data_IF_090008675035
#
_entry.id   IF_090008675035
#
_cell.length_a   1.000
_cell.length_b   1.000
_cell.length_c   1.000
_cell.angle_alpha   90.00
_cell.angle_beta   90.00
_cell.angle_gamma   90.00
#
_symmetry.space_group_name_H-M   'P 1'
#
loop_
_entity.id
_entity.type
_entity.pdbx_description
1 polymer ?
#
# COMPACT_ATOMS: atom_id res chain seq x y z
N UNK A 1 16.92 20.91 -26.71
CA UNK A 1 14.87 19.81 -27.08
C UNK A 1 14.78 20.70 -28.18
N UNK A 2 15.52 21.82 -29.07
CA UNK A 2 15.36 22.61 -30.08
C UNK A 2 15.94 22.60 -31.68
N UNK A 3 17.03 21.13 -31.88
CA UNK A 3 17.18 20.98 -32.99
C UNK A 3 16.42 19.88 -34.30
N UNK A 4 15.84 18.94 -33.08
CA UNK A 4 14.62 17.87 -34.14
C UNK A 4 13.41 17.74 -34.25
N UNK A 5 12.76 18.75 -33.28
CA UNK A 5 11.57 19.69 -33.68
C UNK A 5 11.48 20.72 -35.06
N UNK A 6 12.67 21.24 -35.72
CA UNK A 6 12.71 22.36 -36.41
C UNK A 6 13.07 21.20 -37.42
N UNK A 7 13.82 20.14 -37.80
CA UNK A 7 13.46 18.87 -39.18
C UNK A 7 12.54 18.74 -39.21
N UNK A 8 11.64 18.50 -38.36
CA UNK A 8 10.16 17.36 -38.33
C UNK A 8 9.39 18.73 -38.79
N UNK A 9 9.37 19.73 -38.35
CA UNK A 9 8.08 20.72 -38.99
C UNK A 9 8.34 20.91 -40.59
N UNK A 10 9.61 21.32 -40.81
CA UNK A 10 10.46 21.38 -42.61
C UNK A 10 9.48 20.32 -43.38
N UNK A 11 9.85 18.82 -42.66
CA UNK A 11 9.41 17.80 -43.12
C UNK A 11 8.23 17.68 -43.58
N UNK A 12 7.34 17.96 -42.68
CA UNK A 12 6.05 18.06 -42.65
C UNK A 12 5.21 18.70 -43.34
N UNK A 13 5.44 20.06 -43.61
CA UNK A 13 5.38 21.75 -44.54
C UNK A 13 5.64 21.01 -46.13
N UNK A 14 6.85 20.62 -46.13
CA UNK A 14 7.38 19.98 -47.55
C UNK A 14 6.96 19.45 -47.68
N UNK A 15 5.86 17.66 -47.37
CA UNK A 15 4.71 16.91 -47.61
C UNK A 15 3.89 17.81 -48.04
N UNK A 16 3.08 18.45 -47.54
CA UNK A 16 2.26 19.33 -47.22
C UNK A 16 2.58 20.00 -48.73
N UNK A 17 3.16 20.81 -49.09
CA UNK A 17 3.58 21.73 -50.15
C UNK A 17 3.62 20.85 -51.89
N UNK A 18 3.88 19.28 -51.69
CA UNK A 18 4.20 18.58 -52.81
C UNK A 18 2.77 18.16 -53.08
N UNK A 19 2.11 17.53 -51.68
CA UNK A 19 0.68 17.33 -52.02
C UNK A 19 -0.27 18.07 -52.81
N UNK A 20 -0.11 19.54 -52.08
CA UNK A 20 -1.07 20.69 -52.62
C UNK A 20 -0.51 21.07 -53.73
N UNK A 21 0.93 20.85 -54.44
CA UNK A 21 1.30 21.48 -55.71
C UNK A 21 0.77 20.14 -56.45
N UNK A 22 0.27 19.14 -56.32
CA UNK A 22 0.18 17.79 -57.63
C UNK A 22 -1.29 17.55 -58.17
N UNK A 23 -2.36 18.18 -56.95
CA UNK A 23 -3.52 18.48 -57.33
C UNK A 23 -4.42 17.38 -57.38
N UNK A 24 -3.86 16.27 -56.90
CA UNK A 24 -4.33 15.05 -56.68
C UNK A 24 -3.56 14.33 -55.39
N UNK A 25 -3.83 13.78 -54.50
CA UNK A 25 -3.25 12.60 -53.63
C UNK A 25 -3.31 11.53 -54.20
N UNK A 26 -1.82 11.59 -54.76
CA UNK A 26 -1.51 10.53 -55.90
C UNK A 26 -1.16 9.07 -54.77
N UNK A 27 -2.41 8.50 -55.03
CA UNK A 27 -2.52 6.98 -53.96
C UNK A 27 -1.07 5.96 -54.43
N UNK A 28 -0.08 6.23 -55.08
CA UNK A 28 0.69 5.47 -55.32
C UNK A 28 1.92 5.63 -53.67
N UNK A 29 1.38 4.81 -53.17
CA UNK A 29 2.18 4.63 -51.84
C UNK A 29 2.25 3.08 -51.02
N UNK A 30 1.35 2.62 -51.99
CA UNK A 30 0.77 0.96 -51.35
C UNK A 30 2.22 -0.11 -51.56
N UNK A 31 2.91 -0.27 -50.77
CA UNK A 31 3.63 -1.63 -50.38
C UNK A 31 3.48 -2.20 -49.30
N UNK A 32 2.69 -1.76 -48.35
CA UNK A 32 2.46 -2.32 -46.64
C UNK A 32 0.68 -2.64 -46.80
N UNK A 33 -0.23 -2.17 -47.86
CA UNK A 33 -1.67 -1.95 -47.98
C UNK A 33 -1.71 -3.65 -48.70
N UNK A 34 -0.84 -3.56 -49.52
CA UNK A 34 -1.12 -5.08 -50.59
C UNK A 34 -0.50 -6.12 -49.82
N UNK A 35 -0.30 -6.21 -48.95
CA UNK A 35 0.14 -7.09 -48.03
C UNK A 35 -0.38 -7.46 -47.20
N UNK A 36 -1.22 -6.69 -46.45
CA UNK A 36 -2.81 -7.00 -45.50
C UNK A 36 -4.01 -6.67 -46.53
N UNK A 37 -4.15 -6.56 -48.20
CA UNK A 37 -4.98 -6.73 -48.93
C UNK A 37 -4.97 -8.52 -49.31
N UNK A 38 -3.52 -8.81 -49.26
CA UNK A 38 -3.65 -9.97 -49.79
C UNK A 38 -4.23 -11.30 -48.63
N UNK A 39 -3.94 -10.83 -47.24
CA UNK A 39 -4.00 -11.39 -46.04
C UNK A 39 -5.97 -11.39 -46.09
N UNK A 40 -6.24 -10.28 -46.19
CA UNK A 40 -8.15 -10.09 -46.25
C UNK A 40 -8.40 -11.04 -47.83
N UNK A 41 -7.77 -10.96 -48.74
CA UNK A 41 -8.09 -11.45 -49.92
C UNK A 41 -8.20 -12.69 -49.49
N UNK A 42 -7.02 -13.11 -48.91
CA UNK A 42 -7.33 -14.41 -48.41
C UNK A 42 -7.93 -15.07 -47.56
N UNK A 43 -8.64 -14.31 -46.58
CA UNK A 43 -9.43 -14.31 -45.94
C UNK A 43 -10.96 -14.01 -46.60
N UNK A 44 -11.07 -13.34 -47.41
CA UNK A 44 -12.15 -13.31 -48.44
C UNK A 44 -12.14 -14.30 -49.06
N UNK A 45 -11.50 -14.88 -50.00
CA UNK A 45 -11.33 -16.22 -49.87
C UNK A 45 -11.60 -17.32 -49.18
N UNK A 46 -11.71 -17.71 -48.07
CA UNK A 46 -11.74 -18.40 -47.49
C UNK A 46 -12.97 -18.11 -47.15
N UNK A 47 -13.89 -17.09 -46.60
CA UNK A 47 -15.07 -17.08 -46.16
C UNK A 47 -15.97 -17.27 -47.40
N UNK A 48 -15.75 -16.97 -49.01
CA UNK A 48 -16.52 -16.87 -50.00
C UNK A 48 -16.68 -17.88 -50.15
N UNK A 49 -15.58 -19.16 -50.44
CA UNK A 49 -15.64 -20.57 -50.72
C UNK A 49 -16.41 -21.21 -49.78
N UNK A 50 -16.62 -20.79 -48.46
CA UNK A 50 -17.60 -21.41 -47.16
C UNK A 50 -18.86 -20.60 -47.20
N UNK A 51 -19.36 -19.59 -48.30
CA UNK A 51 -20.20 -19.12 -48.79
C UNK A 51 -20.73 -19.42 -49.82
N UNK A 52 -19.87 -20.00 -50.63
CA UNK A 52 -20.27 -20.56 -52.01
C UNK A 52 -20.62 -21.86 -51.98
N UNK A 53 -19.93 -22.77 -51.18
CA UNK A 53 -20.15 -24.03 -50.91
C UNK A 53 -21.32 -24.14 -49.76
N UNK A 54 -21.96 -23.68 -49.18
CA UNK A 54 -22.91 -23.05 -48.30
C UNK A 54 -24.07 -22.59 -48.59
N UNK A 55 -24.23 -21.31 -49.92
CA UNK A 55 -25.44 -20.77 -50.38
C UNK A 55 -25.72 -19.95 -49.25
N UNK A 56 -24.87 -19.29 -48.09
CA UNK A 56 -24.99 -18.33 -46.86
C UNK A 56 -24.47 -17.18 -47.23
N UNK A 57 -25.52 -16.07 -47.09
CA UNK A 57 -24.37 -14.49 -47.36
C UNK A 57 -24.26 -14.29 -45.88
N UNK A 58 -22.69 -14.48 -44.78
CA UNK A 58 -22.70 -14.56 -43.47
C UNK A 58 -22.11 -12.92 -43.44
N UNK A 59 -22.01 -12.08 -44.37
CA UNK A 59 -21.99 -10.64 -44.20
C UNK A 59 -23.03 -10.01 -43.69
N UNK A 60 -24.51 -10.76 -44.14
CA UNK A 60 -25.56 -9.73 -43.89
C UNK A 60 -26.03 -9.79 -42.03
N UNK A 61 -25.37 -10.91 -41.65
CA UNK A 61 -26.54 -11.25 -40.04
C UNK A 61 -25.14 -10.88 -39.06
N UNK A 62 -23.97 -9.92 -38.91
CA UNK A 62 -22.98 -10.09 -38.52
C UNK A 62 -23.58 -8.35 -37.52
N UNK A 63 -24.29 -7.28 -37.92
CA UNK A 63 -24.61 -6.39 -37.01
C UNK A 63 -25.01 -6.67 -35.81
N UNK A 64 -24.01 -7.05 -34.68
CA UNK A 64 -24.81 -6.50 -33.48
C UNK A 64 -23.21 -6.93 -32.95
N UNK A 65 -23.81 -5.35 -31.72
CA UNK A 65 -22.56 -4.65 -31.06
C UNK A 65 -22.06 -5.60 -29.56
N UNK A 66 -23.04 -6.76 -29.39
CA UNK A 66 -23.14 -7.56 -28.01
C UNK A 66 -22.27 -8.93 -28.59
N UNK A 67 -21.19 -9.26 -27.38
CA UNK A 67 -19.98 -10.07 -27.66
C UNK A 67 -20.77 -11.18 -27.46
N UNK A 68 -22.22 -11.62 -26.68
CA UNK A 68 -22.77 -12.42 -26.36
C UNK A 68 -23.36 -13.15 -27.50
N UNK A 69 -23.80 -12.65 -28.45
CA UNK A 69 -24.41 -13.10 -29.42
C UNK A 69 -24.23 -12.90 -30.58
N UNK A 70 -22.70 -12.59 -30.82
CA UNK A 70 -21.46 -12.90 -31.78
C UNK A 70 -21.38 -14.73 -31.38
N UNK A 71 -21.18 -14.87 -30.17
CA UNK A 71 -20.89 -15.95 -29.46
C UNK A 71 -22.02 -16.90 -29.69
N UNK A 72 -22.98 -16.35 -29.56
CA UNK A 72 -24.43 -17.20 -29.65
C UNK A 72 -24.03 -17.92 -31.21
N UNK A 73 -24.12 -16.58 -32.12
CA UNK A 73 -24.38 -17.24 -33.55
C UNK A 73 -23.47 -18.43 -33.68
N UNK A 74 -21.88 -17.93 -33.68
CA UNK A 74 -21.19 -18.97 -33.56
C UNK A 74 -21.19 -19.88 -33.17
N UNK A 75 -21.52 -20.10 -32.12
CA UNK A 75 -22.07 -21.33 -31.61
C UNK A 75 -23.10 -22.28 -32.36
N UNK A 76 -24.38 -21.32 -32.44
CA UNK A 76 -25.41 -22.00 -33.23
C UNK A 76 -25.13 -22.64 -34.94
N UNK A 77 -23.64 -21.68 -35.65
CA UNK A 77 -23.60 -22.11 -36.77
C UNK A 77 -22.16 -23.23 -36.71
N UNK A 78 -22.08 -24.18 -35.42
CA UNK A 78 -21.11 -24.80 -35.99
C UNK A 78 -21.93 -26.18 -35.30
N UNK A 79 -23.11 -25.73 -34.08
CA UNK A 79 -24.04 -26.82 -33.95
C UNK A 79 -24.77 -27.01 -34.93
N UNK A 80 -25.20 -26.72 -35.71
CA UNK A 80 -26.09 -26.49 -37.26
C UNK A 80 -24.92 -27.20 -38.24
N UNK A 81 -23.86 -27.90 -37.81
CA UNK A 81 -22.75 -28.32 -38.97
C UNK A 81 -22.29 -29.74 -38.10
N UNK A 82 -22.90 -29.94 -37.00
CA UNK A 82 -22.36 -31.07 -36.32
C UNK A 82 -21.00 -31.21 -35.74
N UNK A 83 -20.72 -30.22 -35.47
CA UNK A 83 -19.19 -29.94 -35.27
C UNK A 83 -19.70 -29.61 -33.57
N UNK A 84 -19.10 -30.68 -32.67
CA UNK A 84 -19.36 -30.74 -31.07
C UNK A 84 -18.24 -29.97 -30.65
N UNK A 85 -18.66 -28.78 -30.14
CA UNK A 85 -17.86 -27.55 -29.38
C UNK A 85 -16.98 -28.53 -27.67
N UNK A 86 -17.64 -29.10 -27.48
CA UNK A 86 -16.88 -29.97 -26.22
C UNK A 86 -15.46 -30.82 -26.67
N UNK A 87 -15.78 -31.07 -28.14
CA UNK A 87 -14.01 -31.79 -28.88
C UNK A 87 -12.94 -31.02 -28.75
N UNK A 88 -13.07 -29.56 -29.42
CA UNK A 88 -12.44 -28.77 -29.30
C UNK A 88 -11.32 -28.70 -28.27
N UNK A 89 -10.05 -29.04 -28.94
CA UNK A 89 -9.13 -28.77 -28.10
C UNK A 89 -8.88 -27.72 -27.28
N UNK A 90 -8.01 -26.95 -26.46
CA UNK A 90 -7.60 -25.70 -25.99
C UNK A 90 -7.17 -24.82 -26.90
N UNK A 91 -6.37 -25.27 -27.71
CA UNK A 91 -5.35 -24.45 -28.60
C UNK A 91 -5.99 -24.09 -29.68
N UNK A 92 -7.31 -25.24 -30.01
CA UNK A 92 -8.11 -24.20 -31.15
C UNK A 92 -9.14 -23.45 -30.60
N UNK A 93 -10.10 -23.38 -29.45
CA UNK A 93 -10.74 -23.20 -28.48
C UNK A 93 -10.09 -21.27 -28.54
N UNK A 94 -8.58 -21.54 -28.17
CA UNK A 94 -7.87 -19.77 -27.99
C UNK A 94 -7.73 -19.18 -29.72
N UNK A 95 -7.38 -20.17 -30.64
CA UNK A 95 -7.34 -19.93 -32.18
C UNK A 95 -8.55 -19.06 -32.85
N UNK A 96 -9.60 -19.65 -32.29
CA UNK A 96 -11.13 -19.49 -32.48
C UNK A 96 -11.13 -17.81 -31.84
N UNK A 97 -10.88 -17.78 -30.49
CA UNK A 97 -11.00 -16.43 -29.82
C UNK A 97 -10.23 -15.56 -30.00
N UNK A 98 -8.66 -15.70 -30.60
CA UNK A 98 -7.75 -14.83 -31.30
C UNK A 98 -8.55 -14.13 -32.88
N UNK A 99 -8.89 -15.06 -33.76
CA UNK A 99 -9.34 -15.14 -34.98
C UNK A 99 -10.97 -14.20 -34.68
N UNK A 100 -11.43 -14.37 -33.98
CA UNK A 100 -13.08 -13.23 -33.50
C UNK A 100 -12.29 -12.10 -32.88
N UNK A 101 -11.43 -12.08 -31.96
CA UNK A 101 -10.99 -10.69 -31.75
C UNK A 101 -10.22 -10.04 -32.68
N UNK A 102 -9.49 -10.78 -33.54
CA UNK A 102 -9.06 -9.83 -34.48
C UNK A 102 -9.86 -9.53 -35.79
N UNK A 103 -11.22 -10.20 -35.75
CA UNK A 103 -12.42 -9.73 -36.69
C UNK A 103 -13.07 -9.09 -36.27
N UNK A 104 -13.57 -9.00 -34.74
CA UNK A 104 -14.17 -7.78 -34.24
C UNK A 104 -13.03 -6.21 -34.41
N UNK A 105 -11.85 -6.40 -34.14
CA UNK A 105 -10.59 -5.29 -34.16
C UNK A 105 -11.30 -5.14 -35.57
N UNK A 106 -11.37 -6.00 -36.70
CA UNK A 106 -11.24 -5.89 -38.35
C UNK A 106 -12.55 -5.26 -38.47
N UNK A 107 -13.79 -5.21 -37.56
CA UNK A 107 -14.62 -5.04 -38.37
C UNK A 107 -15.18 -3.47 -36.97
N UNK A 108 -14.48 -3.52 -36.14
CA UNK A 108 -14.23 -1.86 -35.07
C UNK A 108 -13.53 -0.84 -36.01
N UNK A 109 -12.02 -1.81 -36.94
CA UNK A 109 -11.45 -0.91 -37.07
C UNK A 109 -11.94 -0.24 -38.91
N UNK A 110 -12.89 -1.38 -39.70
CA UNK A 110 -12.95 -1.29 -41.30
C UNK A 110 -14.06 -0.84 -41.45
N UNK A 111 -15.44 -1.06 -41.04
CA UNK A 111 -16.61 -0.77 -41.59
C UNK A 111 -17.22 0.99 -40.59
N UNK A 112 -16.39 0.95 -39.11
CA UNK A 112 -16.93 1.78 -38.51
C UNK A 112 -16.06 3.35 -38.74
N UNK A 113 -14.61 3.09 -39.34
CA UNK A 113 -13.64 3.95 -39.51
C UNK A 113 -13.76 5.32 -40.53
N UNK A 114 -14.03 4.69 -41.87
CA UNK A 114 -14.47 5.46 -42.65
C UNK A 114 -15.90 6.00 -42.56
N UNK A 115 -16.64 5.80 -41.88
CA UNK A 115 -18.01 6.47 -41.49
C UNK A 115 -18.11 7.62 -40.41
N UNK A 116 -17.33 7.38 -39.51
CA UNK A 116 -16.33 8.02 -38.32
C UNK A 116 -16.33 9.26 -38.74
N UNK A 117 -14.79 9.62 -39.63
CA UNK A 117 -14.10 10.71 -40.36
C UNK A 117 -14.76 11.03 -41.18
N UNK A 118 -16.10 10.76 -41.64
CA UNK A 118 -16.88 11.42 -43.04
C UNK A 118 -16.29 11.92 -43.78
N UNK A 119 -15.51 11.54 -45.12
CA UNK A 119 -15.00 12.28 -46.00
C UNK A 119 -14.18 13.54 -45.68
N UNK A 120 -13.61 13.55 -44.44
CA UNK A 120 -12.94 15.06 -44.28
C UNK A 120 -11.41 14.73 -43.67
N UNK A 121 -11.18 13.80 -43.61
CA UNK A 121 -9.26 13.51 -43.64
C UNK A 121 -8.64 12.95 -44.59
N UNK A 122 -7.50 13.93 -44.97
CA UNK A 122 -6.46 13.18 -45.86
C UNK A 122 -5.71 12.07 -45.74
N UNK A 123 -5.46 10.86 -46.14
CA UNK A 123 -4.15 10.02 -46.06
C UNK A 123 -3.42 10.31 -44.73
N UNK A 124 -2.85 11.41 -44.97
CA UNK A 124 -1.92 11.83 -44.22
C UNK A 124 -2.02 12.16 -42.94
N UNK A 125 -3.42 12.99 -42.25
CA UNK A 125 -3.95 13.51 -41.68
C UNK A 125 -4.55 11.66 -40.90
N UNK A 126 -5.19 10.81 -41.33
CA UNK A 126 -5.77 9.81 -40.52
C UNK A 126 -4.37 8.98 -40.64
N UNK A 127 -2.60 8.81 -40.72
CA UNK A 127 -2.13 8.32 -40.20
C UNK A 127 -1.28 9.07 -39.06
N UNK A 128 -1.51 10.44 -39.02
CA UNK A 128 -1.05 11.23 -37.32
C UNK A 128 -1.66 10.57 -36.56
N UNK A 129 -3.03 10.94 -36.55
CA UNK A 129 -4.25 10.20 -35.91
C UNK A 129 -3.81 8.90 -35.40
N UNK A 130 -3.36 7.70 -36.30
CA UNK A 130 -3.42 6.89 -35.92
C UNK A 130 -2.03 6.52 -34.96
N UNK A 131 -0.62 7.20 -35.43
CA UNK A 131 0.45 7.20 -34.87
C UNK A 131 0.05 7.56 -33.33
N UNK A 132 -1.04 8.92 -32.99
CA UNK A 132 -1.15 9.48 -32.01
C UNK A 132 -1.92 8.37 -30.54
N UNK A 133 -2.99 7.87 -31.24
CA UNK A 133 -3.77 6.74 -30.98
C UNK A 133 -3.09 5.48 -30.22
N UNK A 134 -1.98 5.06 -31.08
CA UNK A 134 -1.19 4.00 -31.17
C UNK A 134 -0.12 4.76 -29.56
N UNK A 135 0.26 5.36 -29.55
CA UNK A 135 1.00 5.99 -28.69
C UNK A 135 -0.08 5.95 -27.30
N UNK A 136 -0.83 6.40 -27.54
CA UNK A 136 -1.78 6.91 -26.17
C UNK A 136 -2.27 5.54 -25.65
N UNK A 137 -2.64 4.61 -26.71
CA UNK A 137 -3.15 2.49 -26.20
C UNK A 137 -1.47 2.36 -25.19
N UNK A 138 -0.49 2.32 -25.82
CA UNK A 138 0.80 2.32 -25.37
C UNK A 138 0.74 2.36 -24.03
N UNK A 139 0.32 3.80 -23.84
CA UNK A 139 0.41 4.81 -22.29
C UNK A 139 -0.81 4.00 -21.58
N UNK A 140 -2.02 3.91 -22.26
CA UNK A 140 -3.29 3.33 -21.46
C UNK A 140 -2.79 1.70 -20.61
N UNK A 141 -1.99 1.15 -21.43
CA UNK A 141 -1.56 -0.13 -21.25
C UNK A 141 -0.61 -0.24 -20.04
N UNK A 142 0.45 0.51 -20.43
CA UNK A 142 1.14 0.98 -19.37
C UNK A 142 0.44 1.17 -18.09
N UNK A 143 -0.11 2.02 -18.15
CA UNK A 143 -1.07 2.58 -16.88
C UNK A 143 -2.15 1.35 -16.45
N UNK A 144 -2.95 0.99 -16.88
CA UNK A 144 -3.20 -0.26 -16.29
C UNK A 144 -2.59 -1.40 -15.30
N UNK A 145 -1.32 -1.71 -16.13
CA UNK A 145 -0.26 -2.30 -15.03
C UNK A 145 -0.19 -2.01 -13.82
N UNK A 146 -0.01 -0.53 -13.47
CA UNK A 146 0.71 0.39 -12.76
C UNK A 146 -0.59 0.74 -11.82
N UNK A 147 -1.44 0.90 -12.24
CA UNK A 147 -3.10 0.83 -11.36
C UNK A 147 -3.08 -0.11 -10.75
N UNK A 148 -3.41 -1.24 -11.28
CA UNK A 148 -3.57 -2.59 -10.83
C UNK A 148 -2.60 -2.90 -9.34
N UNK A 149 -1.40 -2.71 -9.46
CA UNK A 149 -0.52 -2.61 -8.89
C UNK A 149 -0.85 -2.38 -7.33
N UNK A 150 -0.85 -0.51 -8.02
CA UNK A 150 -1.39 0.83 -6.81
C UNK A 150 -2.57 -0.01 -6.01
N UNK A 151 -3.61 -0.23 -6.66
CA UNK A 151 -5.09 -0.84 -6.00
C UNK A 151 -4.69 -1.59 -5.67
N UNK A 152 -4.16 -2.79 -5.34
CA UNK A 152 -3.75 -3.52 -4.52
C UNK A 152 -2.75 -3.71 -3.54
N UNK A 153 -2.03 -2.42 -3.61
CA UNK A 153 -1.62 -2.13 -2.08
C UNK A 153 -2.19 -1.14 -1.42
N UNK A 154 -3.29 -0.45 -2.32
CA UNK A 154 -3.69 0.19 -1.27
C UNK A 154 -5.14 -0.57 -0.68
N UNK A 155 -5.67 -1.76 -1.20
CA UNK A 155 -6.41 -2.66 -0.36
C UNK A 155 -6.02 -3.60 -0.05
N UNK A 156 -5.28 -3.94 0.30
CA UNK A 156 -4.09 -4.38 1.31
C UNK A 156 -4.33 -3.25 2.63
N UNK A 157 -3.64 -2.39 2.30
CA UNK A 157 -3.63 -1.51 3.67
C UNK A 157 -5.01 -1.10 4.10
N UNK A 158 -6.14 -0.90 3.68
CA UNK A 158 -7.44 -0.89 3.87
C UNK A 158 -7.24 -2.19 4.54
N UNK A 159 -7.84 -3.33 4.20
CA UNK A 159 -8.16 -4.57 5.07
C UNK A 159 -7.44 -4.37 6.01
N UNK A 160 -5.92 -4.39 6.47
CA UNK A 160 -5.15 -3.85 7.67
C UNK A 160 -5.42 -3.21 8.53
N UNK A 161 -5.85 -1.76 8.14
CA UNK A 161 -6.61 -0.92 8.69
C UNK A 161 -8.01 -0.90 9.41
N UNK A 162 -9.13 -1.79 8.59
CA UNK A 162 -10.01 -2.21 8.85
C UNK A 162 -9.48 -3.63 10.10
N UNK A 163 -8.87 -3.96 10.15
CA UNK A 163 -8.52 -5.22 11.23
C UNK A 163 -8.18 -4.32 12.49
N UNK A 164 -7.47 -3.94 12.11
CA UNK A 164 -6.55 -3.19 13.35
C UNK A 164 -7.77 -2.01 14.38
N UNK A 165 -8.84 -1.51 13.41
CA UNK A 165 -9.88 -0.69 14.04
C UNK A 165 -10.81 -1.22 14.81
N UNK A 166 -11.37 -2.59 14.01
CA UNK A 166 -11.68 -3.79 14.70
C UNK A 166 -11.31 -4.29 16.31
N UNK A 167 -10.19 -4.66 16.15
CA UNK A 167 -9.33 -4.57 17.22
C UNK A 167 -9.32 -3.54 18.37
N UNK A 168 -8.96 -2.43 17.91
CA UNK A 168 -8.91 -1.12 18.87
C UNK A 168 -10.52 -0.49 19.28
N UNK A 169 -11.68 -0.92 18.43
CA UNK A 169 -13.17 -1.06 18.84
C UNK A 169 -13.53 -1.95 19.83
N UNK A 170 -12.82 -3.08 20.01
CA UNK A 170 -13.31 -4.09 20.83
C UNK A 170 -12.11 -3.76 22.13
N UNK A 171 -11.11 -3.16 22.25
CA UNK A 171 -10.12 -2.77 23.53
C UNK A 171 -11.06 -1.17 23.52
N UNK A 172 -11.79 -0.69 23.05
CA UNK A 172 -12.64 0.22 23.21
C UNK A 172 -13.63 0.02 24.18
N UNK A 173 -14.59 -0.97 23.80
CA UNK A 173 -15.26 -1.18 24.69
C UNK A 173 -14.98 -2.22 26.40
N UNK A 174 -13.96 -2.67 25.65
CA UNK A 174 -13.23 -3.30 27.00
C UNK A 174 -12.84 -2.03 28.32
N UNK A 175 -12.52 -1.04 27.76
CA UNK A 175 -12.45 0.39 28.19
C UNK A 175 -13.46 0.77 29.10
N UNK A 176 -14.50 1.12 27.90
CA UNK A 176 -15.66 1.61 29.11
C UNK A 176 -16.28 0.84 29.43
N UNK A 177 -16.48 -0.55 30.02
CA UNK A 177 -16.88 -1.73 30.69
C UNK A 177 -15.62 -1.37 32.27
N UNK A 178 -14.67 -0.32 31.85
CA UNK A 178 -13.99 0.03 33.07
C UNK A 178 -14.30 1.59 33.28
N UNK A 179 -15.31 2.40 32.59
CA UNK A 179 -15.81 3.79 32.65
C UNK A 179 -14.89 4.27 32.58
N UNK A 180 -14.11 4.09 31.10
CA UNK A 180 -13.03 4.99 31.07
C UNK A 180 -11.86 5.38 31.61
N UNK A 181 -12.03 4.75 32.59
CA UNK A 181 -11.20 5.32 33.73
C UNK A 181 -9.84 5.28 32.93
N UNK A 182 -8.66 6.79 33.89
CA UNK A 182 -7.56 6.42 33.45
C UNK A 182 -6.61 5.67 33.76
N UNK A 183 -5.37 5.03 33.97
CA UNK A 183 -5.13 4.54 34.47
C UNK A 183 -3.98 5.82 35.56
N UNK A 184 -4.06 5.55 36.73
CA UNK A 184 -3.41 6.35 37.87
C UNK A 184 -2.08 5.95 38.33
N UNK A 185 -1.22 6.03 37.27
CA UNK A 185 -0.11 6.10 37.76
C UNK A 185 0.66 7.25 38.23
N UNK A 186 1.26 7.27 39.82
CA UNK A 186 1.57 8.52 40.47
C UNK A 186 3.02 8.92 40.23
N UNK A 187 3.89 7.78 39.47
CA UNK A 187 5.12 7.80 39.02
C UNK A 187 4.99 7.95 37.17
N UNK A 188 5.34 8.53 36.77
CA UNK A 188 5.91 8.34 35.05
C UNK A 188 6.26 7.43 35.51
N UNK A 189 6.13 6.47 33.95
CA UNK A 189 7.31 5.49 33.45
C UNK A 189 8.81 5.73 33.12
N UNK A 190 8.69 7.18 32.85
CA UNK A 190 9.86 7.66 31.95
C UNK A 190 11.12 8.34 33.22
N UNK A 191 10.16 8.37 34.27
CA UNK A 191 11.22 8.87 35.77
C UNK A 191 11.80 7.51 36.29
N UNK A 192 10.51 6.37 36.22
CA UNK A 192 10.75 5.20 37.20
C UNK A 192 11.48 4.33 36.55
N UNK A 193 11.85 3.95 35.14
CA UNK A 193 13.12 3.35 34.40
C UNK A 193 15.03 3.62 34.75
N UNK A 194 15.05 5.49 34.47
CA UNK A 194 16.35 5.76 34.78
C UNK A 194 16.41 5.42 35.97
N UNK A 195 15.32 5.65 37.12
CA UNK A 195 15.50 5.27 39.23
C UNK A 195 15.94 4.06 39.43
N UNK A 196 15.77 2.83 38.48
CA UNK A 196 15.56 1.77 38.69
C UNK A 196 17.04 1.29 37.99
N UNK A 197 17.68 2.00 36.88
CA UNK A 197 18.79 1.68 36.42
C UNK A 197 20.15 2.10 37.20
N UNK A 198 19.83 3.62 37.50
CA UNK A 198 20.43 4.11 38.53
C UNK A 198 20.50 3.61 39.90
N UNK A 199 19.93 2.65 40.70
CA UNK A 199 19.91 2.13 41.99
C UNK A 199 20.53 0.92 41.47
N UNK A 200 20.28 -0.02 40.67
CA UNK A 200 21.35 -1.25 39.96
C UNK A 200 23.10 -0.33 39.84
N UNK A 201 23.25 0.67 39.00
CA UNK A 201 24.41 1.19 38.92
C UNK A 201 25.18 0.88 40.56
N UNK A 202 24.28 2.01 41.12
CA UNK A 202 24.69 1.93 43.04
C UNK A 202 25.19 0.87 43.64
N UNK A 203 24.12 0.26 43.26
CA UNK A 203 24.04 -1.34 44.18
C UNK A 203 25.49 -2.26 43.20
N UNK A 204 25.91 -2.19 42.51
CA UNK A 204 27.00 -2.92 41.42
C UNK A 204 28.07 -2.33 42.01
N UNK A 205 28.42 -0.76 42.18
CA UNK A 205 29.76 -0.03 42.82
C UNK A 205 29.52 -0.65 44.44
N UNK A 206 28.86 -0.27 45.14
CA UNK A 206 28.72 -1.31 46.73
C UNK A 206 28.93 -2.41 46.78
N UNK A 207 28.57 -3.52 45.98
CA UNK A 207 28.83 -4.79 45.61
C UNK A 207 30.12 -5.25 45.00
N UNK A 208 31.12 -4.46 44.35
CA UNK A 208 32.36 -4.38 43.78
C UNK A 208 33.01 -4.12 45.19
N UNK A 209 32.92 -3.15 45.73
CA UNK A 209 33.58 -3.16 47.21
C UNK A 209 33.47 -4.29 48.07
N UNK A 210 32.64 -4.96 48.26
CA UNK A 210 31.73 -5.48 49.49
C UNK A 210 32.52 -6.96 48.96
N UNK A 211 32.51 -7.33 47.54
CA UNK A 211 33.32 -8.62 47.00
C UNK A 211 34.93 -8.74 46.78
N UNK A 212 35.23 -7.37 47.16
CA UNK A 212 36.75 -7.24 47.28
C UNK A 212 37.70 -8.06 48.38
N UNK A 213 36.86 -8.79 49.42
CA UNK A 213 37.29 -9.18 50.15
C UNK A 213 37.58 -10.82 49.91
N UNK A 214 37.27 -11.39 49.52
CA UNK A 214 36.85 -12.99 48.93
C UNK A 214 38.23 -13.50 48.11
N UNK A 215 39.01 -12.48 47.93
CA UNK A 215 40.47 -12.96 47.52
C UNK A 215 40.44 -13.50 46.14
N UNK A 216 39.89 -13.28 45.25
CA UNK A 216 39.74 -13.94 44.04
C UNK A 216 40.09 -12.47 42.94
N UNK A 217 40.22 -13.33 41.51
CA UNK A 217 40.16 -12.06 40.26
C UNK A 217 39.14 -10.82 39.96
N UNK A 218 39.77 -9.83 39.79
CA UNK A 218 38.86 -8.60 39.57
C UNK A 218 37.59 -8.97 38.76
N UNK A 219 37.63 -9.78 37.87
CA UNK A 219 36.87 -10.18 36.76
C UNK A 219 35.83 -11.02 37.65
N UNK A 220 36.14 -12.09 38.33
CA UNK A 220 34.86 -12.46 39.56
C UNK A 220 34.37 -11.72 39.99
N UNK A 221 34.93 -10.80 40.65
CA UNK A 221 34.17 -9.77 41.52
C UNK A 221 33.26 -9.06 41.00
N UNK A 222 33.29 -8.97 39.20
CA UNK A 222 32.71 -7.66 38.68
C UNK A 222 31.56 -8.75 37.98
N UNK A 223 31.98 -10.05 37.70
CA UNK A 223 30.87 -11.16 37.30
C UNK A 223 29.66 -11.54 38.69
N UNK A 224 30.25 -11.29 40.01
CA UNK A 224 29.40 -11.85 41.33
C UNK A 224 28.69 -10.56 41.68
N UNK A 225 29.26 -9.61 41.71
CA UNK A 225 28.75 -8.05 41.53
C UNK A 225 27.50 -7.85 40.95
N UNK A 226 27.45 -8.16 39.86
CA UNK A 226 26.62 -7.64 38.58
C UNK A 226 24.91 -8.82 39.08
N UNK A 227 25.04 -10.01 39.69
CA UNK A 227 23.97 -10.87 40.14
C UNK A 227 22.93 -10.06 40.90
N UNK A 228 23.27 -9.09 42.11
CA UNK A 228 22.61 -8.63 43.60
C UNK A 228 22.33 -7.39 42.55
N UNK A 229 23.05 -6.43 42.02
CA UNK A 229 22.53 -5.39 41.09
C UNK A 229 21.56 -5.22 40.24
N UNK A 230 21.16 -6.81 39.51
CA UNK A 230 19.92 -7.00 38.56
C UNK A 230 18.99 -7.87 39.36
N UNK A 231 19.08 -8.49 40.41
CA UNK A 231 18.23 -9.23 41.39
C UNK A 231 18.07 -8.54 42.21
N UNK A 232 18.07 -7.42 42.58
CA UNK A 232 17.52 -6.23 43.62
C UNK A 232 16.51 -5.50 42.58
N UNK A 233 16.51 -4.60 42.24
CA UNK A 233 15.54 -3.91 41.38
C UNK A 233 14.26 -4.84 40.58
N UNK A 234 15.13 -5.91 40.35
CA UNK A 234 14.07 -7.17 39.82
C UNK A 234 13.10 -7.59 40.79
N UNK A 235 13.53 -7.67 41.49
CA UNK A 235 12.75 -8.22 42.94
C UNK A 235 11.82 -6.71 43.64
N UNK A 236 12.39 -5.77 43.60
CA UNK A 236 12.06 -4.66 44.32
C UNK A 236 10.58 -4.12 43.07
N UNK A 237 10.78 -4.33 41.98
CA UNK A 237 9.94 -4.27 40.98
C UNK A 237 8.92 -4.95 40.97
N UNK A 238 9.35 -6.00 41.30
CA UNK A 238 8.06 -7.32 41.15
C UNK A 238 7.43 -7.58 42.45
N UNK A 239 7.94 -6.58 43.95
CA UNK A 239 7.11 -6.85 44.92
C UNK A 239 6.47 -5.89 45.07
N UNK A 240 6.90 -4.48 44.33
CA UNK A 240 5.96 -3.11 44.22
C UNK A 240 5.05 -3.08 43.34
N UNK A 241 5.17 -4.22 42.31
CA UNK A 241 4.09 -4.00 41.77
C UNK A 241 2.74 -5.20 41.87
N UNK A 242 3.38 -6.16 42.61
CA UNK A 242 2.50 -7.64 43.46
C UNK A 242 1.88 -6.91 44.30
N UNK A 243 2.77 -5.93 45.33
CA UNK A 243 1.93 -5.16 46.50
C UNK A 243 0.77 -4.02 45.70
N UNK A 244 1.21 -3.40 44.63
CA UNK A 244 0.12 -2.71 44.11
C UNK A 244 -1.07 -2.80 43.47
N UNK A 245 -0.90 -4.68 42.85
CA UNK A 245 -1.52 -5.30 41.77
C UNK A 245 -2.71 -6.22 42.18
N UNK A 246 -2.20 -7.09 43.61
CA UNK A 246 -2.11 -8.61 44.10
C UNK A 246 -3.25 -8.30 45.37
N UNK A 247 -3.29 -6.69 45.89
CA UNK A 247 -4.02 -7.03 46.52
C UNK A 247 -5.52 -6.47 46.56
N UNK A 248 -6.03 -6.25 45.22
CA UNK A 248 -6.79 -5.90 44.77
C UNK A 248 -7.96 -7.27 43.76
N UNK A 249 -7.02 -8.18 43.45
CA UNK A 249 -8.20 -8.99 42.52
C UNK A 249 -8.29 -10.23 43.08
N UNK A 250 -9.51 -10.80 43.48
CA UNK A 250 -10.41 -11.50 44.12
C UNK A 250 -9.89 -13.03 44.51
N UNK A 251 -9.30 -13.20 43.25
CA UNK A 251 -9.81 -14.85 42.87
C UNK A 251 -7.91 -15.55 42.54
N UNK A 252 -6.98 -14.64 42.56
CA UNK A 252 -5.75 -15.13 42.67
C UNK A 252 -4.55 -15.19 43.75
N UNK A 253 -5.35 -14.26 45.15
CA UNK A 253 -5.05 -13.94 46.36
C UNK A 253 -3.55 -14.87 46.82
N UNK A 254 -3.93 -16.24 47.12
CA UNK A 254 -2.90 -17.40 47.83
C UNK A 254 -1.87 -17.53 46.49
N UNK A 255 -1.97 -17.65 45.27
CA UNK A 255 -0.80 -17.11 44.46
C UNK A 255 0.19 -16.32 44.15
N UNK A 256 -0.27 -15.02 44.71
CA UNK A 256 0.31 -14.01 44.69
C UNK A 256 0.89 -13.59 45.78
N UNK A 257 0.46 -14.00 47.60
CA UNK A 257 0.85 -13.99 48.49
C UNK A 257 2.15 -14.92 48.30
N UNK A 258 2.12 -16.28 48.40
CA UNK A 258 3.02 -17.26 47.84
C UNK A 258 4.60 -16.56 47.04
N UNK A 259 4.23 -16.34 45.94
CA UNK A 259 4.88 -15.40 45.19
C UNK A 259 5.36 -14.01 45.86
N UNK A 260 5.06 -13.56 46.54
CA UNK A 260 5.45 -12.23 47.58
C UNK A 260 6.31 -13.08 48.35
N UNK A 261 5.42 -14.07 49.13
CA UNK A 261 6.43 -14.82 50.31
C UNK A 261 7.96 -14.84 49.80
N UNK A 262 7.83 -15.49 48.60
CA UNK A 262 9.21 -16.19 48.26
C UNK A 262 10.21 -15.09 47.98
N UNK A 263 9.44 -14.34 47.16
CA UNK A 263 10.11 -12.71 46.70
C UNK A 263 10.94 -12.18 47.99
N UNK A 264 9.90 -11.68 48.96
CA UNK A 264 10.74 -11.43 50.32
C UNK A 264 11.75 -12.22 51.40
N UNK A 265 11.28 -13.44 50.97
CA UNK A 265 12.30 -13.74 52.14
C UNK A 265 13.58 -14.40 51.11
N UNK A 266 13.91 -14.40 49.48
CA UNK A 266 14.71 -14.50 48.95
C UNK A 266 15.66 -13.33 48.81
N UNK A 267 15.17 -11.96 49.33
CA UNK A 267 15.43 -10.36 49.64
C UNK A 267 16.19 -10.43 50.90
N UNK A 268 15.29 -11.10 51.63
CA UNK A 268 16.11 -11.40 53.26
C UNK A 268 17.00 -12.30 53.24
N UNK A 269 17.48 -13.43 52.65
CA UNK A 269 18.64 -14.03 52.66
C UNK A 269 19.22 -13.36 51.71
N UNK A 270 18.97 -12.90 50.52
CA UNK A 270 20.41 -12.04 49.62
C UNK A 270 20.71 -10.92 50.27
N UNK A 271 20.26 -10.14 51.34
CA UNK A 271 20.82 -8.91 52.21
C UNK A 271 21.54 -9.79 52.96
N UNK A 272 20.96 -10.78 54.07
CA UNK A 272 21.87 -11.02 54.62
C UNK A 272 23.31 -11.63 54.37
N UNK A 273 23.16 -12.26 53.06
CA UNK A 273 24.32 -12.67 52.37
C UNK A 273 25.22 -11.84 52.18
N UNK A 274 24.76 -10.23 51.89
CA UNK A 274 25.93 -9.13 51.39
C UNK A 274 26.09 -8.29 52.63
N UNK A 275 25.38 -8.43 53.47
CA UNK A 275 25.11 -8.02 54.45
C UNK A 275 26.71 -8.80 55.36
N UNK A 276 26.67 -9.95 55.74
CA UNK A 276 28.09 -10.69 56.01
C UNK A 276 29.42 -10.12 55.06
N UNK A 277 29.05 -10.79 53.59
CA UNK A 277 30.25 -10.25 53.11
C UNK A 277 31.08 -8.53 52.92
N UNK A 278 30.15 -7.84 53.59
CA UNK A 278 30.14 -6.28 53.81
C UNK A 278 31.14 -5.68 55.16
N UNK A 279 30.47 -6.75 55.95
CA UNK A 279 30.96 -6.52 57.09
C UNK A 279 32.16 -7.24 57.59
N UNK A 280 32.80 -8.63 56.67
CA UNK A 280 33.68 -9.14 56.62
C UNK A 280 35.21 -8.14 55.86
N UNK A 281 34.26 -7.63 54.91
CA UNK A 281 34.86 -6.24 54.36
C UNK A 281 35.83 -5.32 55.20
N UNK A 282 34.89 -5.03 55.72
CA UNK A 282 35.01 -3.42 56.95
C UNK A 282 36.10 -4.14 57.91
N UNK A 283 35.81 -5.44 58.29
CA UNK A 283 36.99 -6.12 59.53
C UNK A 283 38.30 -6.25 58.64
N UNK A 284 38.11 -6.99 57.55
CA UNK A 284 39.74 -7.00 56.98
C UNK A 284 40.40 -5.38 56.40
N UNK A 285 39.65 -4.34 56.60
CA UNK A 285 40.03 -3.12 56.12
C UNK A 285 40.60 -2.57 57.53
N UNK A 286 40.72 -3.37 58.76
CA UNK A 286 40.66 -2.90 59.87
C UNK A 286 39.88 -2.33 60.94
N UNK A 287 38.81 -1.92 60.34
CA UNK A 287 37.25 -1.59 60.61
C UNK A 287 37.04 -2.21 61.88
N UNK A 288 37.18 -1.46 62.98
CA UNK A 288 35.90 -2.39 64.55
C UNK A 288 34.79 -2.67 64.17
N UNK A 289 33.90 -3.43 63.91
CA UNK A 289 32.21 -3.55 63.86
C UNK A 289 31.82 -3.50 64.96
N UNK A 290 31.25 -2.48 65.06
CA UNK A 290 29.67 -2.22 66.25
C UNK A 290 28.65 -2.68 65.61
N UNK A 291 27.99 -2.63 66.54
CA UNK A 291 26.44 -3.20 65.68
C UNK A 291 26.05 -1.76 64.89
N UNK A 292 26.16 -0.55 65.12
CA UNK A 292 25.96 0.61 64.22
C UNK A 292 26.38 0.77 62.86
N UNK A 293 27.85 -0.14 62.60
CA UNK A 293 28.04 0.22 61.27
C UNK A 293 27.23 -0.94 60.93
N UNK A 294 27.10 -2.25 61.09
CA UNK A 294 26.10 -3.36 60.81
C UNK A 294 24.65 -2.62 60.26
N UNK A 295 24.38 -1.99 61.46
CA UNK A 295 22.81 -1.45 61.21
C UNK A 295 22.48 -0.59 59.81
N UNK A 296 23.75 0.01 59.85
CA UNK A 296 24.09 1.37 59.06
C UNK A 296 24.01 0.45 58.05
N UNK A 297 24.38 -0.50 57.11
CA UNK A 297 24.61 -0.99 56.00
C UNK A 297 23.71 -1.81 55.77
N UNK A 298 22.88 -2.80 56.41
CA UNK A 298 21.77 -2.97 56.53
C UNK A 298 20.16 -2.11 56.02
N UNK A 299 20.53 -0.88 56.80
CA UNK A 299 19.74 0.23 56.68
C UNK A 299 19.63 0.80 54.81
N UNK A 300 20.91 0.75 54.75
CA UNK A 300 20.92 1.42 53.51
C UNK A 300 20.49 0.61 52.48
N UNK A 301 20.80 -0.82 52.60
CA UNK A 301 19.84 -2.12 51.94
C UNK A 301 18.62 -1.85 51.39
N UNK A 302 18.01 -1.48 52.72
CA UNK A 302 16.48 -1.60 52.86
C UNK A 302 16.30 -0.44 52.11
N UNK A 303 16.92 0.96 52.55
CA UNK A 303 16.71 2.28 52.04
C UNK A 303 16.55 1.61 50.01
N UNK A 304 17.62 0.71 49.78
CA UNK A 304 17.86 1.20 48.22
C UNK A 304 16.82 0.06 48.05
N UNK A 305 16.12 -1.18 48.60
CA UNK A 305 14.78 -2.17 48.56
C UNK A 305 14.19 -1.00 48.29
N UNK A 306 13.84 -0.37 49.19
CA UNK A 306 12.45 0.46 50.00
C UNK A 306 12.00 1.24 48.86
N UNK A 307 13.18 2.19 48.21
CA UNK A 307 13.08 3.30 47.51
C UNK A 307 12.96 2.96 46.24
N UNK A 308 13.25 1.53 45.67
CA UNK A 308 12.81 1.16 44.61
C UNK A 308 11.54 0.25 44.56
N UNK A 309 11.09 -0.32 45.76
CA UNK A 309 9.64 -1.21 45.52
C UNK A 309 8.63 0.05 45.65
N UNK A 310 8.96 1.06 46.44
CA UNK A 310 7.79 2.63 46.28
C UNK A 310 7.57 2.89 45.22
N UNK A 311 9.17 2.97 44.60
CA UNK A 311 8.76 3.78 42.75
C UNK A 311 8.03 2.41 41.78
N UNK A 312 8.01 1.39 42.41
CA UNK A 312 7.67 0.38 41.35
C UNK A 312 5.70 0.24 41.91
N UNK A 313 5.84 1.12 43.15
CA UNK A 313 4.72 0.51 43.41
C UNK A 313 3.68 1.82 42.92
N UNK A 314 4.60 2.96 42.89
CA UNK A 314 4.01 4.14 41.98
C UNK A 314 3.86 3.92 40.80
N UNK A 315 4.71 3.56 40.53
CA UNK A 315 4.63 3.63 38.83
C UNK A 315 3.68 2.41 38.25
N UNK A 316 2.89 2.19 38.52
CA UNK A 316 1.66 1.25 38.00
C UNK A 316 0.54 0.99 38.49
N UNK A 317 -0.42 1.42 37.54
CA UNK A 317 -1.84 1.27 38.17
C UNK A 317 -2.25 0.06 39.01
N UNK A 318 -3.40 -0.02 39.80
CA UNK A 318 -4.02 -1.28 41.11
C UNK A 318 -4.56 -2.14 40.07
N UNK A 319 -5.30 -1.57 38.58
CA UNK A 319 -5.96 -2.20 37.90
C UNK A 319 -4.58 -3.00 36.56
N UNK A 320 -4.37 -3.97 36.40
CA UNK A 320 -3.29 -4.44 35.30
C UNK A 320 -3.96 -4.77 34.41
N UNK A 321 -5.27 -5.23 34.06
CA UNK A 321 -6.25 -5.04 33.15
C UNK A 321 -6.50 -3.77 32.51
N UNK A 322 -6.76 -3.04 33.21
CA UNK A 322 -6.77 -1.39 32.81
C UNK A 322 -5.86 -1.23 32.24
N UNK A 323 -4.29 -0.64 32.80
CA UNK A 323 -2.95 -0.38 32.54
C UNK A 323 -2.76 -1.30 31.19
N UNK A 324 -2.85 -2.29 30.90
CA UNK A 324 -2.86 -3.57 29.68
C UNK A 324 -3.71 -2.85 28.37
N UNK A 325 -4.94 -2.75 29.08
CA UNK A 325 -6.03 -1.79 27.51
C UNK A 325 -5.87 -0.67 27.82
N UNK A 326 -5.00 -0.01 27.85
CA UNK A 326 -4.67 1.32 28.21
C UNK A 326 -2.99 1.38 26.90
N UNK A 327 -2.38 0.98 27.55
CA UNK A 327 -1.20 0.70 26.45
C UNK A 327 -1.31 -0.20 25.15
N UNK A 328 -2.07 -1.18 25.19
CA UNK A 328 -2.57 -1.63 24.04
C UNK A 328 -3.61 -0.24 22.78
N UNK A 329 -4.65 -0.09 23.52
CA UNK A 329 -5.31 1.14 22.69
C UNK A 329 -4.45 1.96 22.51
N UNK A 330 -2.96 2.22 22.86
CA UNK A 330 -2.02 3.51 22.43
C UNK A 330 -1.28 2.69 21.13
N UNK A 331 -0.92 1.56 21.36
CA UNK A 331 -0.16 1.07 20.73
C UNK A 331 -0.83 1.15 19.47
N UNK A 332 -2.24 0.23 19.51
CA UNK A 332 -3.47 0.46 18.08
C UNK A 332 -3.30 1.56 17.57
N UNK A 333 -3.25 2.82 18.40
CA UNK A 333 -3.47 3.95 17.53
C UNK A 333 -2.59 4.21 17.07
N UNK A 334 -1.07 4.02 17.33
CA UNK A 334 0.01 4.51 16.44
C UNK A 334 0.22 4.09 15.20
N UNK A 335 -0.17 2.79 15.49
CA UNK A 335 -0.69 1.51 14.10
C UNK A 335 -1.65 2.17 13.28
N UNK A 336 -2.64 2.86 13.39
CA UNK A 336 -3.91 3.05 12.59
C UNK A 336 -2.63 4.62 12.22
N UNK A 337 -2.01 5.42 12.87
CA UNK A 337 -1.91 6.54 12.32
C UNK A 337 -0.62 5.95 11.65
N UNK A 338 0.05 5.34 11.64
CA UNK A 338 1.40 4.59 10.65
C UNK A 338 0.73 4.09 9.29
N UNK A 339 -0.39 3.07 9.39
CA UNK A 339 -1.46 2.54 8.49
C UNK A 339 -1.71 3.31 7.34
N UNK A 340 -2.51 4.40 7.94
CA UNK A 340 -3.15 5.61 7.34
C UNK A 340 -1.93 6.57 6.67
N UNK A 341 -1.44 6.85 7.20
CA UNK A 341 0.13 7.31 6.36
C UNK A 341 0.48 6.51 5.52
N UNK A 342 0.50 5.45 5.54
CA UNK A 342 0.84 4.23 4.21
C UNK A 342 -0.24 4.46 3.13
N UNK A 343 -1.33 4.50 3.41
CA UNK A 343 -2.29 4.59 2.76
C UNK A 343 -2.34 5.75 2.12
N UNK A 344 -2.25 7.04 2.68
CA UNK A 344 -2.23 7.93 1.85
C UNK A 344 -1.30 8.26 1.05
N UNK A 345 0.35 7.88 1.69
CA UNK A 345 1.22 7.84 0.50
C UNK A 345 0.87 6.72 -1.04
N UNK A 346 0.16 5.91 -0.99
CA UNK A 346 -0.14 5.53 -2.05
C UNK A 346 -1.40 5.63 -3.11
N UNK A 347 -2.23 6.09 -2.24
CA UNK A 347 -3.36 7.32 -3.27
C UNK A 347 -2.90 8.46 -3.78
N UNK A 348 -2.14 9.28 -2.53
CA UNK A 348 -1.36 10.33 -3.36
C UNK A 348 -0.38 10.07 -4.98
N UNK A 349 0.61 8.61 -4.79
CA UNK A 349 1.24 8.36 -5.44
C UNK A 349 0.09 7.80 -6.95
N UNK A 350 -0.64 7.34 -6.66
CA UNK A 350 -2.06 7.19 -7.50
C UNK A 350 -2.30 7.96 -8.67
N UNK A 351 -2.77 9.41 -7.62
CA UNK A 351 -3.38 10.58 -8.27
C UNK A 351 -2.83 11.14 -9.12
N UNK A 352 -1.60 11.25 -8.67
CA UNK A 352 -0.18 11.99 -9.00
C UNK A 352 0.38 11.11 -10.54
N UNK A 353 -0.23 9.56 -10.79
CA UNK A 353 0.63 8.88 -11.92
C UNK A 353 -0.37 9.02 -12.61
N UNK A 354 -1.85 9.36 -12.07
CA UNK A 354 -2.78 9.44 -13.10
C UNK A 354 -3.29 10.46 -13.77
N UNK A 355 -2.72 11.53 -13.31
CA UNK A 355 -3.12 12.91 -13.40
C UNK A 355 -1.54 13.66 -14.55
N UNK A 356 0.09 12.69 -14.42
CA UNK A 356 0.43 12.23 -15.42
C UNK A 356 0.72 11.84 -16.32
N UNK A 357 -0.19 10.85 -16.79
CA UNK A 357 -0.92 9.85 -17.75
C UNK A 357 -2.17 10.48 -18.48
N UNK A 358 -2.70 11.49 -17.74
CA UNK A 358 -3.99 12.48 -18.85
C UNK A 358 -3.12 13.72 -19.24
N UNK A 359 -2.29 14.09 -18.40
CA UNK A 359 -1.43 15.56 -18.94
C UNK A 359 -0.57 14.80 -20.54
N UNK A 360 -0.49 13.65 -20.13
CA UNK A 360 0.55 13.11 -21.21
C UNK A 360 0.02 12.16 -22.55
N UNK A 361 -1.45 11.89 -22.50
CA UNK A 361 -2.17 11.93 -23.54
C UNK A 361 -2.65 13.06 -24.11
N UNK A 362 -3.38 14.22 -23.18
CA UNK A 362 -3.23 15.65 -23.76
C UNK A 362 -2.65 16.15 -25.03
N UNK A 363 -0.89 16.24 -24.36
CA UNK A 363 0.02 16.35 -25.03
C UNK A 363 0.18 15.58 -26.32
N UNK A 364 0.26 14.24 -26.61
CA UNK A 364 0.25 13.74 -27.68
C UNK A 364 -1.09 13.98 -28.40
N UNK A 365 -2.40 14.33 -28.01
CA UNK A 365 -3.86 14.66 -29.43
C UNK A 365 -3.27 16.47 -29.93
N UNK A 366 -2.74 17.24 -28.58
CA UNK A 366 -2.41 18.40 -29.09
C UNK A 366 -0.97 18.67 -29.54
N UNK A 367 -0.08 17.63 -30.35
CA UNK A 367 1.29 17.97 -31.02
C UNK A 367 0.46 17.00 -32.26
N UNK A 368 -0.22 16.05 -31.94
CA UNK A 368 -1.30 15.45 -33.81
C UNK A 368 -1.68 16.45 -34.00
N UNK A 369 -2.60 17.50 -33.41
CA UNK A 369 -3.56 18.57 -33.43
C UNK A 369 -2.75 19.44 -34.80
N UNK A 370 -1.70 20.20 -34.30
CA UNK A 370 -0.93 20.83 -34.26
C UNK A 370 0.37 20.31 -35.88
N UNK A 371 0.17 19.62 -35.94
CA UNK A 371 0.77 18.57 -37.21
C UNK A 371 -0.19 18.76 -38.01
N UNK A 372 -1.50 18.15 -37.94
CA UNK A 372 -2.61 18.35 -38.78
C UNK A 372 -2.93 20.21 -39.20
N UNK A 373 -2.62 20.72 -38.20
CA UNK A 373 -2.99 22.00 -38.64
C UNK A 373 -1.88 22.48 -39.30
N UNK A 374 -0.46 22.36 -38.88
CA UNK A 374 0.97 22.37 -40.16
C UNK A 374 0.56 22.10 -41.16
N UNK A 375 0.42 20.88 -41.81
CA UNK A 375 -0.06 19.87 -42.59
C UNK A 375 -0.90 21.00 -43.77
N UNK A 376 -2.20 21.57 -43.07
CA UNK A 376 -3.31 21.77 -43.86
C UNK A 376 -2.65 23.10 -44.03
N UNK A 377 -2.43 24.16 -43.51
CA UNK A 377 -1.70 25.26 -43.65
C UNK A 377 -0.75 25.20 -44.91
N UNK A 378 0.19 24.00 -45.17
CA UNK A 378 0.86 24.00 -45.96
C UNK A 378 0.38 23.84 -47.54
N UNK A 379 -0.76 22.80 -47.23
CA UNK A 379 -1.39 22.68 -48.16
C UNK A 379 -2.25 23.80 -48.88
N UNK A 380 -3.05 24.62 -48.25
CA UNK A 380 -3.92 25.92 -48.34
C UNK A 380 -2.52 26.94 -49.03
N UNK A 381 -1.86 27.22 -48.93
CA UNK A 381 -0.49 27.98 -49.41
C UNK A 381 0.05 27.75 -50.53
N UNK A 382 -0.32 26.63 -51.16
CA UNK A 382 0.43 25.68 -52.09
C UNK A 382 -0.24 25.04 -53.06
N UNK A 383 -2.30 25.44 -53.00
CA UNK A 383 -3.01 25.03 -54.24
C UNK A 383 -3.21 26.46 -54.87
N UNK A 384 -3.10 26.14 -55.86
CA UNK A 384 -3.80 27.23 -56.74
C UNK A 384 -5.24 27.28 -57.02
N UNK A 385 -5.73 26.02 -56.61
CA UNK A 385 -7.43 25.99 -56.88
C UNK A 385 -7.97 26.30 -55.11
N UNK A 386 -9.14 26.33 -55.42
CA UNK A 386 -9.96 26.96 -53.95
C UNK A 386 -9.96 25.51 -52.91
N UNK A 387 -9.01 25.46 -51.51
CA UNK A 387 -8.75 24.91 -50.80
C UNK A 387 -9.57 24.08 -50.45
N UNK A 388 -9.93 22.84 -50.83
CA UNK A 388 -11.04 21.88 -49.99
C UNK A 388 -11.65 22.18 -49.09
N UNK A 389 -13.00 22.13 -48.67
CA UNK A 389 -13.73 22.34 -47.99
C UNK A 389 -13.16 21.64 -45.88
N UNK A 390 -12.82 20.03 -46.40
CA UNK A 390 -12.63 19.49 -45.38
C UNK A 390 -11.23 20.14 -44.89
N UNK A 391 -10.73 20.75 -45.14
CA UNK A 391 -9.50 22.26 -44.65
C UNK A 391 -9.68 22.85 -44.07
N UNK A 392 -10.85 23.41 -43.99
CA UNK A 392 -11.30 24.61 -43.32
C UNK A 392 -11.88 24.81 -41.94
N UNK A 393 -12.02 23.39 -41.89
CA UNK A 393 -12.79 23.08 -40.30
C UNK A 393 -11.62 23.03 -39.56
N UNK A 394 -11.88 23.79 -37.78
CA UNK A 394 -11.20 23.22 -37.11
C UNK A 394 -11.08 22.18 -36.18
N UNK A 395 -9.35 21.37 -36.31
CA UNK A 395 -9.18 20.24 -35.63
C UNK A 395 -9.74 20.11 -34.20
N UNK A 396 -10.53 19.09 -33.75
CA UNK A 396 -11.72 19.09 -33.04
C UNK A 396 -11.55 17.72 -31.95
N UNK A 397 -11.92 17.92 -30.91
CA UNK A 397 -11.61 16.22 -30.22
C UNK A 397 -12.12 15.31 -30.36
N UNK A 398 -13.24 15.50 -30.92
CA UNK A 398 -13.92 14.13 -31.54
C UNK A 398 -13.21 13.17 -32.56
N UNK A 399 -11.73 13.88 -32.79
CA UNK A 399 -10.70 13.28 -33.85
C UNK A 399 -9.97 11.88 -33.08
N UNK A 400 -10.04 11.98 -31.84
CA UNK A 400 -9.19 10.95 -30.79
C UNK A 400 -10.48 10.21 -30.10
N UNK A 401 -10.30 9.26 -29.73
CA UNK A 401 -11.25 8.27 -29.09
C UNK A 401 -11.52 8.78 -27.57
N UNK A 402 -12.29 8.94 -26.72
CA UNK A 402 -12.34 9.07 -25.67
C UNK A 402 -11.95 7.97 -24.84
N UNK A 403 -10.49 8.70 -23.54
CA UNK A 403 -10.40 7.34 -23.09
C UNK A 403 -10.44 7.71 -21.88
N UNK A 404 -11.28 7.00 -20.78
CA UNK A 404 -11.57 7.14 -19.28
C UNK A 404 -10.60 6.18 -19.15
N UNK A 405 -9.43 6.78 -17.97
CA UNK A 405 -8.79 6.39 -16.79
C UNK A 405 -9.12 5.92 -16.18
N UNK A 406 -10.37 5.90 -15.07
CA UNK A 406 -10.70 5.67 -14.03
C UNK A 406 -10.92 6.94 -12.91
N UNK A 407 -11.46 7.11 -12.05
CA UNK A 407 -11.56 8.06 -10.90
C UNK A 407 -10.73 8.40 -10.48
N UNK A 408 -10.30 8.97 -9.47
CA UNK A 408 -9.75 8.81 -8.08
C UNK A 408 -9.82 7.68 -7.57
N UNK A 409 -8.52 7.81 -6.55
CA UNK A 409 -8.77 6.70 -5.33
C UNK A 409 -9.96 6.86 -4.58
N UNK A 410 -11.39 6.17 -4.69
CA UNK A 410 -12.72 6.90 -4.20
C UNK A 410 -12.44 6.41 -2.92
N UNK A 411 -11.69 5.33 -2.11
CA UNK A 411 -11.95 4.65 -1.19
C UNK A 411 -11.08 5.18 0.31
N UNK A 412 -11.17 6.61 0.55
CA UNK A 412 -10.63 7.14 1.68
C UNK A 412 -10.96 6.21 2.58
N UNK A 413 -10.35 5.49 3.68
CA UNK A 413 -10.86 4.49 4.86
C UNK A 413 -11.49 6.10 5.46
N UNK A 414 -12.43 5.09 6.56
CA UNK A 414 -12.60 6.22 7.60
C UNK A 414 -11.88 6.45 8.34
N UNK A 415 -11.65 8.26 8.84
CA UNK A 415 -10.59 8.14 10.07
C UNK A 415 -10.80 7.35 11.60
N UNK A 416 -9.86 7.64 12.46
CA UNK A 416 -10.02 7.22 13.47
C UNK A 416 -10.87 8.24 14.55
N UNK A 417 -11.62 9.25 14.12
CA UNK A 417 -12.36 10.13 14.46
C UNK A 417 -13.62 9.20 13.96
N UNK A 418 -13.96 9.96 12.33
CA UNK A 418 -14.79 8.60 11.80
C UNK A 418 -15.64 7.54 12.40
N UNK A 419 -14.54 6.65 12.47
CA UNK A 419 -14.70 5.07 13.26
C UNK A 419 -15.26 5.37 14.87
N UNK A 420 -14.75 5.84 15.62
CA UNK A 420 -15.42 5.90 16.62
C UNK A 420 -16.62 6.92 16.95
N UNK A 421 -17.07 7.63 15.43
CA UNK A 421 -18.57 7.86 15.83
C UNK A 421 -19.41 7.27 15.56
N UNK A 422 -19.32 6.16 14.22
CA UNK A 422 -19.82 5.44 14.01
C UNK A 422 -20.16 4.49 15.00
N UNK A 423 -19.58 3.93 15.97
CA UNK A 423 -19.46 3.15 17.20
C UNK A 423 -20.58 3.72 18.00
N UNK A 424 -20.20 5.40 18.29
CA UNK A 424 -21.27 6.00 19.61
C UNK A 424 -22.50 5.89 18.51
N UNK A 425 -22.82 6.41 17.50
CA UNK A 425 -24.17 6.30 16.76
C UNK A 425 -24.73 5.04 16.81
N UNK A 426 -24.28 3.86 16.47
CA UNK A 426 -24.72 2.53 16.61
C UNK A 426 -25.12 1.74 17.78
N UNK A 427 -24.21 2.23 19.14
CA UNK A 427 -24.86 1.95 20.07
C UNK A 427 -26.08 2.61 20.84
N UNK A 428 -26.40 3.77 20.40
CA UNK A 428 -27.92 4.19 20.76
C UNK A 428 -28.95 3.58 20.25
N UNK A 429 -29.15 2.93 19.63
CA UNK A 429 -29.91 2.23 18.46
C UNK A 429 -30.82 0.85 19.34
N UNK A 430 -30.22 0.81 20.35
CA UNK A 430 -30.84 -0.34 21.79
C UNK A 430 -30.85 -0.04 22.54
N UNK A 431 -32.17 0.95 23.28
CA UNK A 431 -32.44 1.51 24.26
C UNK A 431 -34.08 0.80 24.40
#
# INVERSE_FOLDING_TARGET
MGWFDSIYSWTVLAQGMRHGRSGKPNNQGCRHVDFVKRDIILLEQVLEKIGIETGVDIIAKGRSDDFDQLIFIFKELLRGKDIDIDRLTRSEMTAIVEILAEAVKCSAMGADRKDLYGEKLSFYEAELVNIAEENISKLCVGWEKKKHKLESKAKRVQHHLSDIHEEYDRYHRFHEEKYYRIPARMLPFHFYLPAMIMIGIAEFIFNIQAFSVLDIEKKDIYMIALAPSFAFPFLAHLIGTKMRQGLLLGEQKIRSYIVLGVAVASIFMGLASVLYLRADYLIGKGVDLNIWINLSLLGLNLLFLGSATAAAYASHDPDRELENIYDHKKALRRSINRKWREWSRVASKYDRKRGVVLARIQAIRDDARAKIDEYRLGVSLTSKESTPEAFLGSVTDWLFMPRNIGPEIDLVPPTLEEALDTVSSSGKVKS
#
